data_IF_777375532740
#
_entry.id   IF_777375532740
#
_cell.length_a   1.000
_cell.length_b   1.000
_cell.length_c   1.000
_cell.angle_alpha   90.00
_cell.angle_beta   90.00
_cell.angle_gamma   90.00
#
_symmetry.space_group_name_H-M   'P 1'
#
loop_
_entity.id
_entity.type
_entity.pdbx_description
1 polymer ?
#
# COMPACT_ATOMS: atom_id res chain seq x y z
N UNK A 1 -13.37 -9.05 -6.00
CA UNK A 1 -12.56 -9.98 -4.41
C UNK A 1 -12.06 -9.91 -3.53
N UNK A 2 -12.68 -10.16 -2.31
CA UNK A 2 -10.92 -10.25 -1.24
C UNK A 2 -10.14 -11.04 -1.30
N UNK A 3 -8.58 -11.15 -0.91
CA UNK A 3 -7.66 -11.71 -0.61
C UNK A 3 -7.55 -11.93 0.34
N UNK A 4 -6.65 -13.14 0.40
CA UNK A 4 -6.44 -13.43 1.91
C UNK A 4 -4.83 -12.55 2.22
N UNK A 5 -4.77 -12.16 3.53
CA UNK A 5 -3.73 -11.72 3.79
C UNK A 5 -2.05 -12.43 2.93
N UNK A 6 -2.17 -13.50 3.42
CA UNK A 6 -0.96 -13.95 2.65
C UNK A 6 -0.74 -14.21 0.94
N UNK A 7 -1.94 -13.80 0.32
CA UNK A 7 -2.19 -13.39 -1.12
C UNK A 7 -1.49 -12.26 -1.61
N UNK A 8 -2.03 -11.16 -0.39
CA UNK A 8 -1.76 -9.86 -0.60
C UNK A 8 -0.42 -9.83 -0.22
N UNK A 9 0.40 -10.42 0.61
CA UNK A 9 2.04 -10.17 1.15
C UNK A 9 2.36 -10.27 -0.22
N UNK A 10 2.07 -11.78 -0.78
CA UNK A 10 2.69 -12.34 -2.01
C UNK A 10 2.73 -11.27 -3.03
N UNK A 11 1.38 -10.62 -3.26
CA UNK A 11 1.47 -9.83 -4.70
C UNK A 11 2.20 -8.57 -4.02
N UNK A 12 2.23 -8.37 -3.37
CA UNK A 12 2.74 -6.81 -2.66
C UNK A 12 4.72 -7.19 -3.12
N UNK A 13 5.03 -8.49 -2.05
CA UNK A 13 6.50 -8.85 -2.49
C UNK A 13 7.12 -8.77 -3.93
N UNK A 14 6.43 -9.55 -4.36
CA UNK A 14 6.23 -9.61 -5.71
C UNK A 14 6.50 -8.27 -6.93
N UNK A 15 5.31 -7.34 -6.72
CA UNK A 15 5.62 -6.03 -7.26
C UNK A 15 6.35 -5.36 -6.60
N UNK A 16 7.20 -5.43 -5.45
CA UNK A 16 7.93 -4.22 -4.91
C UNK A 16 9.56 -5.07 -5.01
N UNK A 17 9.26 -6.28 -5.41
CA UNK A 17 10.66 -7.04 -5.68
C UNK A 17 11.26 -6.51 -7.26
N UNK A 18 9.98 -6.80 -8.28
CA UNK A 18 10.20 -5.90 -9.78
C UNK A 18 10.68 -4.70 -10.15
N UNK A 19 10.22 -3.97 -8.87
CA UNK A 19 10.39 -2.36 -8.85
C UNK A 19 11.29 -1.90 -8.36
N UNK A 20 12.67 -2.86 -7.81
CA UNK A 20 13.62 -2.42 -7.13
C UNK A 20 14.21 -3.41 -6.01
N UNK A 21 13.07 -4.04 -4.99
CA UNK A 21 12.90 -4.43 -4.09
C UNK A 21 13.38 -3.37 -2.47
N UNK A 22 13.46 -2.01 -3.08
CA UNK A 22 14.40 -1.75 -1.40
C UNK A 22 12.58 -0.84 -0.97
N UNK A 23 12.74 -1.84 0.38
CA UNK A 23 11.09 -1.45 1.08
C UNK A 23 10.85 0.55 1.68
N UNK A 24 12.40 0.71 1.72
CA UNK A 24 12.53 2.14 2.42
C UNK A 24 12.12 3.05 1.36
N UNK A 25 11.74 2.65 -0.23
CA UNK A 25 11.78 3.54 -1.07
C UNK A 25 9.71 3.89 -1.62
N UNK A 26 8.99 2.94 -0.80
CA UNK A 26 8.05 2.66 -0.65
C UNK A 26 6.84 3.34 0.51
N UNK A 27 5.88 3.06 0.07
CA UNK A 27 5.02 3.95 1.24
C UNK A 27 3.59 2.66 1.04
N UNK A 28 3.02 2.29 2.10
CA UNK A 28 2.30 1.45 2.23
C UNK A 28 1.02 1.89 3.37
N UNK A 29 -0.64 1.76 3.05
CA UNK A 29 -1.12 2.06 4.05
C UNK A 29 -2.65 1.15 3.45
N UNK A 30 -3.62 1.90 4.19
CA UNK A 30 -4.93 1.53 4.01
C UNK A 30 -6.27 2.69 3.65
N UNK A 31 -7.05 1.92 3.28
CA UNK A 31 -8.07 2.74 2.77
C UNK A 31 -9.14 2.16 2.26
N UNK A 32 -10.46 3.08 2.47
CA UNK A 32 -11.41 1.93 1.89
C UNK A 32 -11.97 2.45 0.78
N UNK A 33 -10.99 3.73 -0.50
CA UNK A 33 -11.07 4.26 -1.84
C UNK A 33 -9.61 4.32 -1.90
N UNK A 34 -8.65 3.24 -2.31
CA UNK A 34 -7.42 3.41 -2.69
C UNK A 34 -7.09 4.28 -4.08
N UNK A 35 -8.04 3.64 -4.96
CA UNK A 35 -7.54 4.71 -5.95
C UNK A 35 -7.32 6.48 -5.55
N UNK A 36 -8.54 6.84 -5.06
CA UNK A 36 -8.53 7.95 -5.07
C UNK A 36 -7.72 8.79 -3.94
N UNK A 37 -6.80 7.65 -2.85
CA UNK A 37 -5.95 8.38 -2.22
C UNK A 37 -4.49 7.62 -2.97
N UNK A 38 -4.91 7.50 -3.90
CA UNK A 38 -3.56 6.88 -4.83
C UNK A 38 -3.15 8.64 -5.51
N UNK A 39 -4.63 9.00 -6.44
CA UNK A 39 -4.33 9.67 -7.34
C UNK A 39 -4.50 11.38 -6.61
N UNK A 40 -5.37 11.09 -5.83
CA UNK A 40 -5.83 12.86 -5.17
C UNK A 40 -4.93 13.14 -4.21
N UNK A 41 -4.68 11.96 -3.33
CA UNK A 41 -3.43 12.88 -1.94
C UNK A 41 -2.34 12.71 -2.22
N UNK A 42 -1.95 11.23 -2.50
CA UNK A 42 -0.47 11.06 -3.38
C UNK A 42 0.10 11.30 -4.53
N UNK A 43 -0.96 11.98 -5.14
CA UNK A 43 0.13 12.56 -6.23
C UNK A 43 0.42 11.74 -7.40
N UNK A 44 -0.09 10.52 -7.68
CA UNK A 44 0.43 9.34 -8.38
C UNK A 44 -0.05 9.56 -9.74
N UNK A 45 0.63 9.24 -10.82
CA UNK A 45 0.07 9.58 -12.12
C UNK A 45 0.39 8.39 -12.99
N UNK A 46 0.23 8.17 -14.33
CA UNK A 46 0.57 7.43 -15.23
C UNK A 46 2.01 6.86 -15.64
N UNK A 47 2.44 5.89 -15.21
CA UNK A 47 3.63 5.32 -15.07
C UNK A 47 4.25 5.03 -14.05
N UNK A 48 3.85 5.79 -13.13
CA UNK A 48 4.11 5.33 -11.69
C UNK A 48 4.18 3.83 -10.74
N UNK A 49 4.67 4.07 -10.02
CA UNK A 49 4.55 2.05 -9.69
C UNK A 49 3.71 2.55 -8.02
N UNK A 50 2.53 1.70 -8.42
CA UNK A 50 1.59 1.44 -7.51
C UNK A 50 0.52 0.63 -7.50
N UNK A 51 0.01 -0.23 -6.64
CA UNK A 51 -0.80 -1.40 -6.53
C UNK A 51 -1.83 -1.38 -5.16
N UNK A 52 -2.96 -2.05 -5.42
CA UNK A 52 -3.70 -1.77 -4.05
C UNK A 52 -4.52 -3.64 -4.26
N UNK A 53 -4.90 -3.68 -3.23
CA UNK A 53 -5.37 -4.79 -3.01
C UNK A 53 -6.89 -4.62 -1.96
N UNK A 54 -7.92 -5.60 -1.97
CA UNK A 54 -9.07 -5.62 -1.30
C UNK A 54 -8.60 -6.74 0.29
N UNK A 55 -8.30 -6.74 1.12
CA UNK A 55 -8.47 -7.92 2.13
C UNK A 55 -9.66 -8.18 2.73
N UNK A 56 -9.89 -8.94 3.54
CA UNK A 56 -11.07 -9.73 3.89
C UNK A 56 -11.51 -8.44 4.68
N UNK A 57 -10.74 -8.16 5.62
CA UNK A 57 -11.40 -6.77 6.77
C UNK A 57 -10.38 -6.06 7.23
N UNK A 58 -10.44 -4.93 7.72
CA UNK A 58 -9.78 -3.41 8.14
C UNK A 58 -8.62 -4.27 8.59
N UNK A 59 -8.57 -5.02 10.00
CA UNK A 59 -7.65 -5.84 10.48
C UNK A 59 -6.49 -6.50 9.72
N UNK A 60 -6.98 -6.76 8.79
CA UNK A 60 -5.94 -8.22 7.50
C UNK A 60 -5.40 -6.55 6.81
N UNK A 61 -6.08 -5.78 6.50
CA UNK A 61 -5.57 -4.67 5.53
C UNK A 61 -4.19 -3.66 6.34
N UNK A 62 -4.64 -3.70 7.77
CA UNK A 62 -3.52 -3.01 8.46
C UNK A 62 -2.12 -4.03 8.67
N UNK A 63 -3.14 -5.29 8.98
CA UNK A 63 -1.47 -6.34 9.84
C UNK A 63 -0.97 -6.12 7.78
N UNK A 64 -0.94 -6.24 7.34
CA UNK A 64 -0.50 -6.23 5.50
C UNK A 64 -0.02 -5.03 5.59
N UNK A 65 -0.01 -3.66 5.72
CA UNK A 65 0.62 -1.95 5.77
C UNK A 65 1.45 -2.62 7.29
N UNK A 66 1.54 -2.85 8.33
CA UNK A 66 2.36 -3.17 9.19
C UNK A 66 3.57 -4.44 8.69
N UNK A 67 3.32 -5.09 8.42
CA UNK A 67 4.32 -6.19 7.67
C UNK A 67 6.12 -5.43 7.46
N UNK A 68 4.90 -4.49 5.76
CA UNK A 68 5.68 -3.67 5.20
C UNK A 68 6.40 -2.40 5.83
N UNK A 69 5.41 -2.00 6.56
CA UNK A 69 6.39 -1.13 7.63
C UNK A 69 7.14 -1.26 8.26
N UNK A 70 7.35 -2.30 8.97
CA UNK A 70 8.15 -3.14 9.85
C UNK A 70 9.24 -3.30 9.25
N UNK A 71 9.45 -3.46 7.49
CA UNK A 71 10.40 -4.16 6.81
C UNK A 71 10.94 -2.50 6.40
N UNK A 72 10.55 -1.49 7.36
CA UNK A 72 11.32 -0.08 6.62
C UNK A 72 10.63 1.02 5.88
N UNK A 73 9.46 0.47 4.88
CA UNK A 73 8.90 1.30 3.98
C UNK A 73 7.89 2.22 5.00
N UNK A 74 7.38 3.41 4.77
CA UNK A 74 6.75 4.51 4.91
C UNK A 74 5.35 4.13 4.77
N UNK A 75 4.53 4.95 5.98
CA UNK A 75 2.94 4.67 5.82
C UNK A 75 2.23 4.78 7.50
N UNK A 76 0.99 4.17 7.03
CA UNK A 76 -0.12 3.75 8.58
C UNK A 76 -0.67 3.07 8.01
N UNK A 77 0.15 2.04 9.59
CA UNK A 77 -0.53 0.62 9.87
C UNK A 77 -1.80 0.65 10.81
N UNK A 78 -2.12 1.72 11.07
CA UNK A 78 -3.49 1.97 12.11
C UNK A 78 -4.59 1.24 11.49
N UNK A 79 -5.16 0.54 12.37
CA UNK A 79 -6.53 0.16 11.81
C UNK A 79 -7.35 1.35 11.85
N UNK A 80 -7.95 1.10 10.71
CA UNK A 80 -9.25 2.04 10.84
C UNK A 80 -10.66 1.40 9.90
N UNK A 81 -11.77 2.32 10.28
CA UNK A 81 -13.18 1.77 9.78
C UNK A 81 -12.80 1.68 8.69
N UNK A 82 -13.49 0.45 8.18
CA UNK A 82 -14.15 0.24 6.72
C UNK A 82 -12.74 0.46 5.43
N UNK A 83 -11.63 0.18 6.22
CA UNK A 83 -9.93 0.77 5.48
C UNK A 83 -9.75 -0.98 4.69
N UNK A 84 -10.82 -1.66 4.34
CA UNK A 84 -10.03 -2.91 3.93
C UNK A 84 -9.38 -3.55 2.94
N UNK A 85 -8.98 -2.03 2.24
CA UNK A 85 -7.95 -2.08 0.87
C UNK A 85 -6.66 -1.87 1.57
N UNK A 86 -5.43 -2.54 1.10
CA UNK A 86 -4.04 -1.95 1.53
C UNK A 86 -3.56 -1.34 -0.13
N UNK A 87 -3.03 -0.33 0.07
CA UNK A 87 -2.15 0.13 -1.26
C UNK A 87 -0.80 0.32 -0.86
N UNK A 88 -0.01 0.05 -1.60
CA UNK A 88 1.39 0.60 -2.01
C UNK A 88 1.65 1.57 -3.38
N UNK A 89 3.09 2.46 -3.08
CA UNK A 89 3.60 2.72 -4.00
C UNK A 89 4.99 3.48 -3.85
N UNK A 90 5.66 3.16 -4.91
CA UNK A 90 7.31 3.41 -5.20
C UNK A 90 7.32 5.15 -4.67
N UNK A 91 7.72 5.86 -3.88
CA UNK A 91 7.77 7.06 -3.53
C UNK A 91 8.58 7.83 -5.16
N UNK A 92 8.25 9.30 -5.46
CA UNK A 92 9.22 9.84 -6.54
C UNK A 92 8.95 11.51 -5.92
N UNK A 93 9.42 12.06 -6.79
CA UNK A 93 9.54 13.69 -6.84
C UNK A 93 8.44 14.08 -6.11
N UNK A 94 7.87 13.59 -7.10
CA UNK A 94 6.09 14.40 -7.62
C UNK A 94 5.30 13.64 -6.63
N UNK A 95 5.71 12.83 -6.01
CA UNK A 95 4.19 12.15 -5.31
C UNK A 95 4.52 12.85 -3.69
N UNK A 96 2.95 12.26 -3.17
CA UNK A 96 2.98 12.88 -1.69
C UNK A 96 2.73 11.92 -0.39
N UNK A 97 3.49 11.03 0.25
CA UNK A 97 3.41 10.40 0.67
C UNK A 97 2.84 10.63 2.22
N UNK A 98 3.19 12.15 2.57
CA UNK A 98 2.20 12.22 3.68
C UNK A 98 1.34 13.61 2.95
N UNK A 99 0.44 13.26 3.27
CA UNK A 99 -0.85 14.30 2.81
C UNK A 99 -1.54 15.22 3.90
#
# INVERSE_FOLDING_TARGET
MAKSKSEILDDFQAFMGKHGGNYKEWYVSTSSNPKMDLTKYHKIKNGDKGLFRTAESDIRSAEVAEFFTDLGAKGDSGIKDDAICVYAFKMDKHTRPNR
#
